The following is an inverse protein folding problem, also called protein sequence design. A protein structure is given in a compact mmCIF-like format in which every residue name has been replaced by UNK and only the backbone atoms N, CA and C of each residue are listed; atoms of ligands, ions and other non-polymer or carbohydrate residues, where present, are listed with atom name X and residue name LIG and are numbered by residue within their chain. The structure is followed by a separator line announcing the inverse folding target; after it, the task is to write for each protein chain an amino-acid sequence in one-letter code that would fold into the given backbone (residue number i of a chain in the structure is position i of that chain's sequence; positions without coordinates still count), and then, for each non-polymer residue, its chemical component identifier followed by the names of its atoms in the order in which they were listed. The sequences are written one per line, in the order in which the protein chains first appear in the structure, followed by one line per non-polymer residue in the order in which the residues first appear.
data_IF_695602772746
#
_entry.id   IF_695602772746
#
_cell.length_a   1.000
_cell.length_b   1.000
_cell.length_c   1.000
_cell.angle_alpha   90.00
_cell.angle_beta   90.00
_cell.angle_gamma   90.00
#
_symmetry.space_group_name_H-M   'P 1'
#
loop_
_entity.id
_entity.type
_entity.pdbx_description
1 polymer ?
#
# COMPACT_ATOMS: atom_id res chain seq x y z
N UNK A 1 41.55 10.90 -8.99
CA UNK A 1 41.01 9.84 -10.20
C UNK A 1 40.59 8.52 -9.53
N UNK A 2 39.33 8.39 -9.10
CA UNK A 2 38.52 8.39 -10.07
C UNK A 2 37.27 9.02 -9.12
N UNK A 3 36.31 9.56 -9.99
CA UNK A 3 34.81 9.50 -9.27
C UNK A 3 33.98 8.58 -9.88
N UNK A 4 33.42 7.27 -8.85
CA UNK A 4 32.84 6.92 -9.67
C UNK A 4 31.66 7.07 -9.43
N UNK A 5 31.09 7.47 -10.43
CA UNK A 5 29.31 8.41 -10.77
C UNK A 5 28.65 7.04 -10.71
N UNK A 6 28.06 6.25 -9.60
CA UNK A 6 26.90 5.39 -9.58
C UNK A 6 26.19 6.30 -9.54
N UNK A 7 25.75 6.88 -10.71
CA UNK A 7 23.36 6.93 -10.94
C UNK A 7 23.00 5.84 -10.65
N UNK A 8 22.35 4.92 -9.80
CA UNK A 8 22.10 3.91 -10.40
C UNK A 8 20.57 4.78 -10.63
N UNK A 9 19.50 4.94 -11.84
CA UNK A 9 18.18 5.67 -12.30
C UNK A 9 17.50 4.74 -11.59
N UNK A 10 16.84 4.72 -10.21
CA UNK A 10 15.85 4.35 -9.24
C UNK A 10 14.36 4.52 -9.78
N UNK A 11 13.55 4.10 -10.52
CA UNK A 11 12.55 4.41 -11.09
C UNK A 11 11.52 4.12 -10.47
N UNK A 12 10.00 4.46 -10.09
CA UNK A 12 8.96 3.98 -9.61
C UNK A 12 8.59 2.24 -10.02
N UNK A 13 8.45 2.66 -11.15
CA UNK A 13 8.46 1.11 -11.93
C UNK A 13 9.60 -0.12 -11.67
N UNK A 14 10.51 0.50 -11.14
CA UNK A 14 11.74 -0.61 -10.21
C UNK A 14 11.50 -1.10 -9.13
N UNK A 15 10.45 -0.19 -8.40
CA UNK A 15 10.08 -1.01 -6.88
C UNK A 15 8.78 -1.67 -7.67
N UNK A 16 8.01 -2.10 -8.25
CA UNK A 16 6.95 -2.76 -8.63
C UNK A 16 7.72 -3.73 -9.43
N UNK A 17 9.39 -4.11 -9.90
CA UNK A 17 9.89 -5.13 -10.57
C UNK A 17 10.64 -5.36 -9.60
N UNK A 18 11.44 -5.13 -8.75
CA UNK A 18 12.29 -5.76 -7.95
C UNK A 18 11.41 -6.87 -6.99
N UNK A 19 9.69 -6.81 -6.92
CA UNK A 19 9.16 -7.67 -6.35
C UNK A 19 9.27 -8.95 -7.02
N UNK A 20 9.59 -8.89 -8.54
CA UNK A 20 9.64 -9.89 -9.63
C UNK A 20 11.00 -10.77 -9.63
N UNK A 21 11.63 -11.11 -8.53
CA UNK A 21 12.83 -11.73 -8.81
C UNK A 21 13.44 -12.75 -8.05
N UNK A 22 12.73 -14.12 -8.92
CA UNK A 22 13.37 -15.30 -8.87
C UNK A 22 11.89 -16.12 -8.49
N UNK A 23 10.98 -17.29 -8.94
CA UNK A 23 10.44 -18.46 -8.78
C UNK A 23 9.24 -18.22 -7.47
N UNK A 24 8.14 -17.37 -7.92
CA UNK A 24 7.00 -17.32 -8.04
C UNK A 24 6.03 -16.29 -8.86
N UNK A 25 4.83 -16.44 -9.35
CA UNK A 25 3.63 -16.10 -10.00
C UNK A 25 3.77 -14.97 -9.55
N UNK A 26 3.65 -13.86 -10.97
CA UNK A 26 3.51 -12.38 -10.56
C UNK A 26 2.14 -11.70 -9.88
N UNK A 27 2.33 -12.13 -8.31
CA UNK A 27 0.94 -11.68 -7.86
C UNK A 27 0.62 -11.03 -8.09
N UNK A 28 -0.39 -10.04 -8.51
CA UNK A 28 -1.09 -8.70 -8.45
C UNK A 28 -1.73 -8.50 -6.98
N UNK A 29 -0.81 -7.26 -6.24
CA UNK A 29 -1.63 -7.19 -4.71
C UNK A 29 -2.67 -6.99 -4.97
N UNK A 30 -3.64 -7.36 -3.58
CA UNK A 30 -4.85 -7.44 -3.25
C UNK A 30 -5.60 -6.13 -3.54
N UNK A 31 -4.90 -4.90 -3.47
CA UNK A 31 -5.78 -3.81 -3.69
C UNK A 31 -5.43 -3.63 -5.38
N UNK A 32 -4.19 -3.96 -5.99
CA UNK A 32 -4.24 -3.60 -7.01
C UNK A 32 -5.30 -4.97 -7.85
N UNK A 33 -5.43 -5.91 -7.41
CA UNK A 33 -7.02 -6.75 -7.86
C UNK A 33 -7.85 -5.97 -7.58
N UNK A 34 -8.28 -5.52 -6.66
CA UNK A 34 -9.67 -4.85 -6.24
C UNK A 34 -9.94 -3.75 -7.17
N UNK A 35 -8.51 -2.52 -7.47
CA UNK A 35 -8.81 -1.94 -8.27
C UNK A 35 -9.19 -2.19 -9.74
N UNK A 36 -8.37 -3.83 -10.23
CA UNK A 36 -8.53 -4.23 -11.49
C UNK A 36 -9.95 -4.36 -12.08
N UNK A 37 -10.82 -4.57 -10.89
CA UNK A 37 -12.43 -5.01 -11.38
C UNK A 37 -12.97 -4.00 -11.68
N UNK A 38 -12.78 -2.76 -11.36
CA UNK A 38 -13.36 -1.65 -12.75
C UNK A 38 -14.14 -0.43 -12.22
N UNK A 39 -14.44 -0.74 -10.56
CA UNK A 39 -15.04 0.56 -9.98
C UNK A 39 -14.58 1.43 -9.57
N UNK A 40 -12.95 1.58 -10.42
CA UNK A 40 -11.69 2.64 -10.08
C UNK A 40 -11.19 2.75 -11.35
N UNK A 41 -11.83 3.86 -12.42
CA UNK A 41 -11.34 3.60 -13.71
C UNK A 41 -9.83 4.07 -13.57
N UNK A 42 -9.08 4.91 -13.21
CA UNK A 42 -8.09 5.96 -13.25
C UNK A 42 -6.61 5.16 -12.09
N UNK A 43 -7.30 3.56 -11.88
CA UNK A 43 -6.38 3.03 -10.93
C UNK A 43 -6.34 1.85 -11.53
N UNK A 44 -7.13 0.90 -12.71
CA UNK A 44 -6.80 -0.27 -13.48
C UNK A 44 -5.71 -0.86 -13.81
N UNK A 45 -5.00 0.73 -14.40
CA UNK A 45 -3.79 -0.29 -15.31
C UNK A 45 -2.40 0.68 -14.40
N UNK A 46 -2.73 1.18 -13.44
CA UNK A 46 -1.56 1.73 -12.52
C UNK A 46 -1.23 0.81 -11.68
N UNK A 47 0.20 0.73 -11.98
CA UNK A 47 1.50 0.21 -10.97
C UNK A 47 0.99 0.57 -9.91
N UNK A 48 1.04 -0.32 -8.56
CA UNK A 48 0.36 0.07 -7.22
C UNK A 48 2.06 -0.62 -6.73
N UNK A 49 2.52 0.13 -5.90
CA UNK A 49 2.96 0.19 -4.66
C UNK A 49 2.46 -0.44 -3.04
N UNK A 50 2.01 -1.42 -2.80
CA UNK A 50 1.20 -1.39 -1.72
C UNK A 50 1.60 -2.44 -0.46
N UNK A 51 1.37 -2.52 0.52
CA UNK A 51 1.58 -3.02 2.05
C UNK A 51 0.30 -2.83 3.03
N UNK A 52 0.32 -3.93 3.89
CA UNK A 52 -0.33 -3.84 4.38
C UNK A 52 0.23 -3.58 6.05
N UNK A 53 -0.73 -2.50 7.30
CA UNK A 53 -0.12 -2.59 8.10
C UNK A 53 -1.14 -2.09 9.13
N UNK A 54 -0.58 -2.25 10.32
CA UNK A 54 -1.49 -1.88 11.55
C UNK A 54 -1.45 -0.63 11.87
N UNK A 55 -2.90 0.23 12.28
CA UNK A 55 -2.97 1.42 12.87
C UNK A 55 -2.35 1.52 14.11
N UNK A 56 -1.23 2.37 14.72
CA UNK A 56 -0.83 1.85 16.44
C UNK A 56 -1.26 3.57 16.30
N UNK A 57 -0.95 3.86 17.85
CA UNK A 57 -0.69 5.17 18.92
C UNK A 57 0.90 6.06 18.45
N UNK A 58 1.00 6.63 18.84
CA UNK A 58 2.02 7.35 19.04
C UNK A 58 3.72 6.20 19.68
N UNK A 59 2.72 5.57 20.71
CA UNK A 59 3.69 4.41 21.43
C UNK A 59 3.88 3.25 21.15
N UNK A 60 2.77 2.92 20.18
CA UNK A 60 2.81 1.65 18.77
C UNK A 60 2.13 0.45 19.44
N UNK A 61 0.84 1.36 20.47
CA UNK A 61 -0.27 0.30 20.62
C UNK A 61 -1.33 -0.30 19.66
N UNK A 62 -1.92 -1.03 19.36
CA UNK A 62 -3.05 -1.16 17.94
C UNK A 62 -3.79 -0.01 19.01
N UNK A 63 -4.35 0.31 17.66
CA UNK A 63 -6.10 0.83 17.71
C UNK A 63 -7.04 -0.09 17.44
N UNK A 64 -7.69 -0.16 18.11
CA UNK A 64 -8.68 -0.93 17.64
C UNK A 64 -9.89 -0.31 17.41
N UNK A 65 -10.58 -0.82 16.14
CA UNK A 65 -11.69 -0.49 15.38
C UNK A 65 -13.01 -2.03 15.60
N UNK A 66 -14.55 -1.56 16.17
CA UNK A 66 -15.01 -2.89 16.46
C UNK A 66 -14.48 -4.20 17.43
N UNK A 67 -13.53 -4.24 18.19
CA UNK A 67 -12.63 -5.18 18.97
C UNK A 67 -11.44 -5.64 18.04
N UNK A 68 -11.49 -5.38 17.06
CA UNK A 68 -10.29 -5.75 16.19
C UNK A 68 -8.88 -4.71 15.82
N UNK A 69 -7.73 -5.13 15.98
CA UNK A 69 -6.88 -4.12 15.26
C UNK A 69 -7.61 -3.37 13.55
N UNK A 70 -7.04 -2.01 13.67
CA UNK A 70 -7.57 -1.45 12.58
C UNK A 70 -6.32 -1.29 11.37
N UNK A 71 -6.58 -2.62 10.53
CA UNK A 71 -5.93 -3.29 10.03
C UNK A 71 -5.99 -2.39 8.45
N UNK A 72 -4.57 -1.75 7.40
CA UNK A 72 -5.25 -0.62 7.18
C UNK A 72 -4.29 -1.26 5.35
N UNK A 73 -4.63 -1.34 4.49
CA UNK A 73 -3.36 -1.69 3.30
C UNK A 73 -3.47 -0.29 2.39
N UNK A 74 -1.94 0.54 2.44
CA UNK A 74 -1.63 1.27 1.81
C UNK A 74 -1.11 1.15 0.95
N UNK A 75 -1.49 1.90 -0.43
CA UNK A 75 -0.97 1.87 -2.02
C UNK A 75 -0.46 2.86 -2.28
N UNK A 76 0.72 3.32 -3.67
CA UNK A 76 0.71 4.31 -3.64
C UNK A 76 1.08 4.25 -5.43
N UNK A 77 0.51 5.13 -6.13
CA UNK A 77 0.27 4.68 -7.59
C UNK A 77 0.48 5.80 -8.19
N UNK A 78 0.84 6.27 -9.30
CA UNK A 78 0.20 7.54 -10.38
C UNK A 78 -0.91 7.47 -10.90
N UNK A 79 -1.28 8.67 -10.62
CA UNK A 79 -2.94 8.89 -11.36
C UNK A 79 -2.93 8.62 -12.72
N UNK A 80 -2.06 8.65 -13.81
CA UNK A 80 -2.17 8.71 -15.25
C UNK A 80 -1.25 7.65 -15.21
N UNK A 81 -1.15 6.60 -16.80
CA UNK A 81 0.44 6.10 -16.45
C UNK A 81 1.69 6.48 -17.72
N UNK A 82 1.01 8.25 -17.60
CA UNK A 82 2.08 8.95 -18.42
C UNK A 82 3.33 9.88 -17.16
N UNK A 83 2.49 9.55 -15.83
CA UNK A 83 3.64 10.25 -14.40
C UNK A 83 4.76 8.65 -14.26
N UNK A 84 5.74 9.52 -14.49
CA UNK A 84 7.02 9.15 -14.17
C UNK A 84 7.27 8.49 -12.24
N UNK A 85 6.33 9.75 -11.87
CA UNK A 85 6.74 9.61 -10.18
C UNK A 85 5.08 8.94 -9.70
N UNK A 86 5.15 8.40 -8.89
CA UNK A 86 3.61 8.39 -7.92
C UNK A 86 3.22 9.94 -7.23
N UNK A 87 1.76 9.75 -7.01
CA UNK A 87 1.18 11.22 -6.90
C UNK A 87 -0.21 10.81 -5.92
N UNK A 88 -0.68 9.74 -6.30
CA UNK A 88 -1.94 9.34 -4.89
C UNK A 88 -1.50 8.47 -3.99
N UNK A 89 -1.93 8.50 -2.92
CA UNK A 89 -1.52 7.46 -1.83
C UNK A 89 -3.56 7.15 -1.77
N UNK A 90 -3.17 5.09 -1.45
CA UNK A 90 -5.22 5.00 -1.28
C UNK A 90 -4.80 4.22 -0.17
N UNK A 91 -5.65 4.04 0.18
CA UNK A 91 -6.07 3.28 2.25
C UNK A 91 -7.48 2.67 1.81
N UNK A 92 -7.24 1.10 1.45
CA UNK A 92 -8.01 0.35 2.16
C UNK A 92 -7.86 -0.46 2.93
N UNK A 93 -9.56 -1.02 3.96
CA UNK A 93 -9.34 -2.17 4.65
C UNK A 93 -10.27 -3.11 4.29
N UNK A 94 -9.49 -4.34 5.23
CA UNK A 94 -9.89 -5.71 5.00
C UNK A 94 -12.05 -5.55 5.70
N UNK A 95 -12.92 -6.07 4.75
CA UNK A 95 -14.41 -5.77 5.09
C UNK A 95 -14.86 -7.28 5.33
N UNK A 96 -14.84 -7.76 6.52
CA UNK A 96 -15.62 -8.89 6.63
C UNK A 96 -16.95 -9.06 5.83
N UNK A 97 -17.37 -9.67 4.72
CA UNK A 97 -18.99 -10.08 3.95
C UNK A 97 -19.50 -11.27 5.09
N UNK A 98 -20.28 -11.33 5.58
CA UNK A 98 -20.72 -12.62 5.80
C UNK A 98 -21.83 -12.94 4.67
N UNK A 99 -21.68 -14.19 4.07
CA UNK A 99 -22.04 -14.70 3.31
C UNK A 99 -23.82 -13.96 3.31
N UNK A 100 -24.10 -12.86 2.85
CA UNK A 100 -25.38 -12.72 2.36
C UNK A 100 -26.29 -13.72 1.91
N UNK A 101 -27.31 -14.05 2.39
CA UNK A 101 -28.42 -15.20 2.39
C UNK A 101 -29.01 -15.07 1.21
N UNK A 102 -28.30 -15.91 0.11
CA UNK A 102 -28.84 -16.30 -1.02
C UNK A 102 -30.46 -17.39 -0.85
N UNK A 103 -31.19 -16.56 -0.59
CA UNK A 103 -32.66 -17.35 -0.55
C UNK A 103 -32.88 -18.30 -1.63
N UNK A 104 -33.17 -19.30 -0.60
CA UNK A 104 -34.16 -20.50 -1.24
C UNK A 104 -33.32 -21.76 -1.20
N UNK A 105 -32.68 -22.68 -0.60
CA UNK A 105 -33.48 -24.23 -0.71
C UNK A 105 -32.25 -25.20 0.64
N UNK A 106 -33.66 -25.48 1.19
CA UNK A 106 -33.16 -26.86 2.35
C UNK A 106 -32.48 -27.85 1.93
N UNK A 107 -31.64 -28.33 2.56
CA UNK A 107 -30.82 -29.80 2.08
C UNK A 107 -29.67 -29.97 1.29
N UNK A 108 -28.27 -29.33 1.97
CA UNK A 108 -27.25 -29.83 1.83
C UNK A 108 -26.06 -29.95 3.09
N UNK A 109 -25.21 -30.40 3.78
CA UNK A 109 -24.38 -30.30 4.66
C UNK A 109 -23.16 -29.34 4.49
N UNK A 110 -23.48 -28.03 5.27
CA UNK A 110 -22.82 -27.01 4.70
C UNK A 110 -21.68 -27.20 5.47
N UNK A 111 -20.06 -27.42 4.74
CA UNK A 111 -19.16 -26.79 4.77
C UNK A 111 -19.36 -25.21 5.10
N UNK A 112 -19.36 -24.75 5.74
CA UNK A 112 -19.16 -22.57 5.59
C UNK A 112 -18.67 -22.90 5.13
N UNK A 113 -18.96 -21.76 3.87
CA UNK A 113 -18.26 -20.95 2.91
C UNK A 113 -17.39 -20.22 4.10
N UNK A 114 -15.96 -20.25 3.51
CA UNK A 114 -14.98 -19.60 4.12
C UNK A 114 -15.38 -17.79 4.20
N UNK A 115 -15.22 -17.38 4.95
CA UNK A 115 -15.99 -15.76 5.33
C UNK A 115 -14.76 -15.72 4.31
N UNK A 116 -15.31 -14.28 3.30
CA UNK A 116 -14.46 -14.17 2.23
C UNK A 116 -14.06 -12.37 2.71
N UNK A 117 -12.83 -12.22 3.19
CA UNK A 117 -12.20 -10.81 3.62
C UNK A 117 -12.34 -9.95 1.84
N UNK A 118 -12.98 -9.46 1.75
CA UNK A 118 -13.04 -7.80 1.09
C UNK A 118 -12.12 -6.94 1.00
N UNK A 119 -11.22 -7.11 0.44
CA UNK A 119 -10.62 -5.04 0.31
C UNK A 119 -11.73 -3.86 0.17
N UNK A 120 -11.74 -2.85 0.65
CA UNK A 120 -12.81 -1.89 0.16
C UNK A 120 -11.26 -1.23 0.26
N UNK A 121 -11.84 -0.28 -0.99
CA UNK A 121 -10.89 1.07 -0.69
C UNK A 121 -11.75 2.34 0.00
N UNK A 122 -11.16 2.54 0.89
CA UNK A 122 -11.97 3.80 1.48
C UNK A 122 -11.63 5.23 1.29
N UNK A 123 -10.44 5.35 0.96
CA UNK A 123 -10.00 6.49 0.62
C UNK A 123 -8.85 6.47 -0.10
N UNK A 124 -8.66 8.16 -0.69
CA UNK A 124 -7.80 8.34 -1.65
C UNK A 124 -7.25 10.24 -0.88
N UNK A 125 -5.75 9.67 -1.26
CA UNK A 125 -5.11 11.33 -1.08
C UNK A 125 -3.99 11.85 -2.52
N UNK A 126 -4.74 13.10 -2.57
CA UNK A 126 -3.14 13.73 -3.91
C UNK A 126 -1.85 13.83 -2.38
N UNK A 127 -0.73 13.03 -2.97
CA UNK A 127 0.75 12.96 -2.04
C UNK A 127 0.88 14.65 -1.80
N UNK A 128 0.34 15.16 -2.46
CA UNK A 128 1.21 16.67 -2.33
C UNK A 128 0.30 16.87 -0.94
N UNK A 129 -1.10 16.50 -0.51
CA UNK A 129 -1.61 16.86 0.57
C UNK A 129 -0.65 15.65 1.80
N UNK A 130 0.28 15.30 1.74
CA UNK A 130 0.53 13.69 2.20
C UNK A 130 2.49 13.86 2.65
N UNK A 131 2.38 14.02 3.71
CA UNK A 131 3.95 13.69 4.52
C UNK A 131 3.97 12.46 4.71
N UNK A 132 4.87 11.43 4.08
CA UNK A 132 5.19 10.36 4.88
C UNK A 132 6.92 10.37 5.17
N UNK A 133 6.62 9.96 6.42
CA UNK A 133 7.93 10.03 7.26
C UNK A 133 8.68 8.27 8.42
N UNK A 134 9.31 8.23 8.55
CA UNK A 134 9.76 7.19 9.19
C UNK A 134 9.58 7.45 11.07
N UNK A 135 8.64 6.65 11.18
CA UNK A 135 8.45 7.06 12.90
C UNK A 135 9.72 6.02 13.81
N UNK A 136 10.00 4.79 13.47
CA UNK A 136 10.75 3.80 14.03
C UNK A 136 10.88 3.10 12.96
N UNK A 137 13.01 3.00 12.78
CA UNK A 137 13.31 2.18 11.46
C UNK A 137 13.13 0.78 12.42
N UNK A 138 13.13 0.24 13.41
CA UNK A 138 13.63 -0.64 14.02
C UNK A 138 12.01 -1.53 14.04
N UNK A 139 10.87 -0.82 14.71
CA UNK A 139 9.72 -1.42 14.37
C UNK A 139 9.41 -1.63 13.03
N UNK A 140 9.53 -0.74 12.05
CA UNK A 140 9.08 -0.60 10.38
C UNK A 140 8.15 -0.02 10.87
N UNK A 141 8.03 1.65 11.20
CA UNK A 141 6.64 2.17 11.74
C UNK A 141 6.71 3.38 10.91
N UNK A 142 5.74 4.24 10.60
CA UNK A 142 5.85 5.07 9.57
C UNK A 142 5.03 6.09 9.79
N UNK A 143 4.92 7.21 9.86
CA UNK A 143 3.95 8.09 10.42
C UNK A 143 3.60 8.64 8.63
N UNK A 144 2.10 8.85 8.75
CA UNK A 144 1.21 9.61 7.83
C UNK A 144 0.83 10.68 8.47
N UNK A 145 1.09 12.28 7.92
CA UNK A 145 0.73 13.41 8.23
C UNK A 145 -0.02 13.98 7.35
N UNK A 146 -1.32 14.39 7.28
CA UNK A 146 -1.85 14.89 6.08
C UNK A 146 -2.35 16.69 5.88
N UNK A 147 -2.16 17.61 5.49
CA UNK A 147 -2.33 18.84 5.22
C UNK A 147 -2.94 19.46 6.39
N UNK A 148 -4.16 18.80 6.84
CA UNK A 148 -4.98 18.96 8.23
C UNK A 148 -4.53 19.13 9.61
N UNK A 149 -3.06 18.50 9.29
CA UNK A 149 -2.79 18.70 10.96
C UNK A 149 -2.58 17.03 11.37
N UNK A 150 -3.59 16.07 11.06
CA UNK A 150 -3.87 14.84 11.43
C UNK A 150 -2.44 14.18 11.00
N UNK A 151 -2.31 13.29 12.30
CA UNK A 151 -1.37 12.25 11.65
C UNK A 151 -1.86 10.34 12.30
N UNK A 152 -1.16 10.31 11.63
CA UNK A 152 -1.30 8.54 11.82
C UNK A 152 0.03 7.75 11.80
N UNK A 153 0.27 6.69 12.46
CA UNK A 153 1.20 6.42 13.00
C UNK A 153 0.55 4.57 12.47
N UNK A 154 1.46 3.86 11.64
CA UNK A 154 1.36 2.50 10.85
C UNK A 154 2.44 1.59 10.60
N UNK A 155 2.51 0.20 11.80
CA UNK A 155 2.94 -0.33 11.85
C UNK A 155 3.35 -1.73 10.42
N UNK A 156 4.47 -1.66 9.39
CA UNK A 156 4.28 -2.42 8.54
C UNK A 156 4.21 -3.97 8.94
N UNK A 157 2.99 -4.64 8.38
CA UNK A 157 2.55 -5.96 8.58
C UNK A 157 3.12 -6.88 7.36
N UNK A 158 3.41 -8.14 7.76
CA UNK A 158 4.03 -9.07 6.21
C UNK A 158 4.36 -10.20 7.11
N UNK A 159 4.53 -11.29 6.26
CA UNK A 159 5.83 -12.11 6.73
C UNK A 159 6.90 -11.75 7.11
N UNK A 160 7.29 -12.34 8.71
CA UNK A 160 8.33 -12.06 9.27
C UNK A 160 9.98 -11.78 8.37
N UNK A 161 9.72 -12.83 7.20
CA UNK A 161 11.02 -13.05 6.34
C UNK A 161 11.27 -11.87 5.50
N UNK A 162 10.26 -11.34 5.00
CA UNK A 162 9.92 -10.31 3.40
C UNK A 162 9.57 -9.12 3.99
N UNK A 163 9.42 -8.45 5.20
CA UNK A 163 9.07 -7.65 6.31
C UNK A 163 9.96 -6.24 6.20
N UNK A 164 11.59 -6.95 6.13
CA UNK A 164 12.59 -6.18 6.55
C UNK A 164 12.89 -5.24 4.54
N UNK A 165 12.65 -6.80 3.83
CA UNK A 165 12.55 -5.98 2.60
C UNK A 165 11.65 -4.87 2.20
N UNK A 166 10.17 -5.02 2.28
CA UNK A 166 9.35 -4.28 2.06
C UNK A 166 9.49 -3.20 2.80
N UNK A 167 10.20 -2.85 4.05
CA UNK A 167 10.44 -1.91 4.73
C UNK A 167 11.74 -0.90 4.01
N UNK A 168 12.50 -1.72 3.87
CA UNK A 168 13.73 -0.85 2.57
C UNK A 168 12.86 0.03 1.58
N UNK A 169 12.03 -1.08 0.91
CA UNK A 169 11.17 -0.48 -0.24
C UNK A 169 10.42 0.67 -0.08
N UNK A 170 9.68 0.49 0.95
CA UNK A 170 9.03 2.00 1.47
C UNK A 170 10.04 3.36 1.73
N UNK A 171 11.09 2.67 2.52
CA UNK A 171 12.42 3.70 3.14
C UNK A 171 12.67 4.55 1.37
N UNK A 172 13.01 3.81 0.17
CA UNK A 172 13.25 4.24 -1.05
C UNK A 172 12.23 5.11 -1.63
N UNK A 173 11.21 4.32 -1.33
CA UNK A 173 9.92 5.20 -2.05
C UNK A 173 9.78 6.89 -1.20
N UNK A 174 9.79 6.95 0.13
CA UNK A 174 9.54 7.98 0.86
C UNK A 174 11.16 9.24 0.30
N UNK A 175 11.79 8.41 0.04
CA UNK A 175 13.34 9.31 -0.50
C UNK A 175 12.95 9.68 -1.75
N UNK A 176 11.58 9.22 -2.54
CA UNK A 176 12.14 9.20 -4.13
C UNK A 176 10.80 10.34 -4.01
N UNK A 177 9.35 10.01 -3.05
CA UNK A 177 8.82 11.26 -2.74
C UNK A 177 9.48 12.80 -2.25
N UNK A 178 10.34 12.76 -1.70
CA UNK A 178 10.62 14.36 -0.83
C UNK A 178 11.47 14.31 -2.05
N UNK A 179 12.11 14.13 -3.11
CA UNK A 179 12.90 14.61 -4.21
C UNK A 179 11.85 15.97 -5.06
N UNK A 180 12.76 17.30 -4.73
CA UNK A 180 12.19 18.18 -5.85
C UNK A 180 11.76 17.75 -7.03
N UNK A 181 10.70 18.21 -7.15
CA UNK A 181 9.57 17.68 -8.58
C UNK A 181 10.08 18.23 -9.92
N UNK A 182 11.02 19.03 -9.68
CA UNK A 182 11.79 20.27 -10.82
C UNK A 182 12.36 19.49 -11.59
N UNK A 183 12.96 18.23 -10.98
CA UNK A 183 13.94 17.36 -12.07
C UNK A 183 13.17 16.23 -12.74
N UNK A 184 11.99 16.63 -12.79
CA UNK A 184 11.61 15.38 -13.59
C UNK A 184 10.55 16.16 -15.04
N UNK A 185 10.51 17.33 -15.15
CA UNK A 185 9.41 18.32 -16.31
C UNK A 185 10.00 18.30 -17.30
N UNK A 186 11.62 17.93 -17.67
CA UNK A 186 12.66 18.38 -18.74
C UNK A 186 13.39 16.97 -19.20
N UNK A 187 12.47 16.03 -19.65
CA UNK A 187 13.39 15.46 -21.27
C UNK A 187 11.88 14.73 -21.85
#
# INVERSE_FOLDING_TARGET
LCVGNIRSYFSFRSFTACAASRNQISIMGDLQRVLGKGEYAPFTSAPIFESNFVQVNRRGEPIYVHNRPNCVTVGICASSPSLSLPNVMLLAHTVTKSPQEVTSKPWKVSKQPPTMEQLELSRFFPLKFVEISVHNAEKRRLKLKLASGRSFYLELCGPPDEQHLLFRQWLRLISLLKLPQDRYNNT
#
